data_IF_405533850755
#
_entry.id   IF_405533850755
#
_cell.length_a   1.000
_cell.length_b   1.000
_cell.length_c   1.000
_cell.angle_alpha   90.00
_cell.angle_beta   90.00
_cell.angle_gamma   90.00
#
_symmetry.space_group_name_H-M   'P 1'
#
loop_
_entity.id
_entity.type
_entity.pdbx_description
1 polymer ?
#
# COMPACT_ATOMS: atom_id res chain seq x y z
N UNK A 1 -9.38 13.22 -6.02
CA UNK A 1 -9.71 11.98 -6.46
C UNK A 1 -9.39 11.37 -8.03
N UNK A 2 -9.66 9.92 -8.08
CA UNK A 2 -9.13 9.72 -9.66
C UNK A 2 -10.21 10.38 -10.40
N UNK A 3 -11.64 10.45 -9.84
CA UNK A 3 -12.48 11.31 -10.74
C UNK A 3 -12.06 12.43 -11.36
N UNK A 4 -12.06 12.85 -10.15
CA UNK A 4 -11.31 14.57 -10.46
C UNK A 4 -10.22 14.48 -11.40
N UNK A 5 -9.31 13.99 -11.12
CA UNK A 5 -7.94 13.55 -11.74
C UNK A 5 -8.72 13.45 -13.43
N UNK A 6 -9.07 12.22 -13.74
CA UNK A 6 -9.95 12.24 -15.01
C UNK A 6 -10.22 13.24 -15.75
N UNK A 7 -11.14 14.14 -15.65
CA UNK A 7 -11.56 15.60 -15.86
C UNK A 7 -10.45 16.83 -16.44
N UNK A 8 -9.27 16.51 -15.81
CA UNK A 8 -7.71 16.98 -16.62
C UNK A 8 -7.14 16.63 -17.17
N UNK A 9 -7.46 15.52 -18.16
CA UNK A 9 -6.66 14.59 -18.82
C UNK A 9 -7.11 14.95 -20.42
N UNK A 10 -6.53 15.49 -21.71
CA UNK A 10 -6.85 15.48 -22.77
C UNK A 10 -6.25 17.35 -22.61
N UNK A 11 -6.02 17.92 -21.47
CA UNK A 11 -5.56 19.27 -21.63
C UNK A 11 -3.78 19.46 -22.39
N UNK A 12 -3.46 18.79 -22.60
CA UNK A 12 -1.99 18.94 -23.11
C UNK A 12 -1.24 19.50 -22.37
N UNK A 13 -1.31 18.89 -20.69
CA UNK A 13 -0.57 19.08 -19.32
C UNK A 13 -0.76 17.44 -18.80
N UNK A 14 0.56 17.18 -18.45
CA UNK A 14 0.86 15.90 -17.47
C UNK A 14 -0.18 15.94 -16.17
N UNK A 15 -0.86 14.83 -15.73
CA UNK A 15 -1.70 15.09 -14.13
C UNK A 15 -0.96 14.43 -13.61
N UNK A 16 -0.90 14.45 -12.32
CA UNK A 16 -0.31 13.84 -11.15
C UNK A 16 -1.18 13.69 -10.14
N UNK A 17 -1.41 12.60 -9.35
CA UNK A 17 -2.23 11.95 -8.36
C UNK A 17 -1.07 12.10 -7.22
N UNK A 18 -1.20 12.93 -6.22
CA UNK A 18 0.19 12.94 -5.02
C UNK A 18 -1.23 12.22 -3.99
N UNK A 19 -0.66 10.67 -3.98
CA UNK A 19 -0.99 9.31 -2.86
C UNK A 19 -0.81 9.69 -1.57
N UNK A 20 -1.22 10.19 -0.91
CA UNK A 20 -1.18 9.94 0.67
C UNK A 20 -1.35 8.30 1.18
N UNK A 21 -0.35 7.95 1.42
CA UNK A 21 -0.10 6.33 1.95
C UNK A 21 0.43 6.32 3.47
N UNK A 22 0.41 5.08 4.22
CA UNK A 22 1.20 4.43 5.31
C UNK A 22 2.19 3.50 4.41
N UNK A 23 3.57 3.36 5.17
CA UNK A 23 4.51 2.56 4.76
C UNK A 23 4.27 1.06 5.56
N UNK A 24 4.25 0.19 5.23
CA UNK A 24 3.62 -1.23 5.87
C UNK A 24 2.15 -0.97 6.48
N UNK A 25 1.44 -0.84 5.59
CA UNK A 25 -0.55 -0.40 6.01
C UNK A 25 -0.82 -1.75 5.89
N UNK A 26 -1.56 -2.11 6.95
CA UNK A 26 -1.90 -3.45 7.51
C UNK A 26 -1.35 -4.59 8.24
N UNK A 27 -0.19 -4.10 8.43
CA UNK A 27 0.24 -4.92 9.39
C UNK A 27 1.28 -3.84 10.55
N UNK A 28 0.82 -4.54 11.44
CA UNK A 28 1.02 -3.25 12.75
C UNK A 28 2.62 -3.28 13.01
N UNK A 29 2.89 -4.47 13.09
CA UNK A 29 4.68 -4.43 13.21
C UNK A 29 5.23 -3.71 12.50
N UNK A 30 4.87 -3.28 10.98
CA UNK A 30 5.63 -3.00 9.73
C UNK A 30 4.88 -1.39 9.75
N UNK A 31 3.90 -0.64 10.10
CA UNK A 31 3.23 0.15 10.15
C UNK A 31 3.76 1.47 10.35
N UNK A 32 4.11 2.46 9.79
CA UNK A 32 4.53 4.00 10.19
C UNK A 32 6.08 3.80 10.53
N UNK A 33 6.64 2.78 10.20
CA UNK A 33 8.55 2.89 11.20
C UNK A 33 8.81 2.33 9.21
N UNK A 34 10.09 3.13 9.45
CA UNK A 34 11.06 3.17 7.79
C UNK A 34 11.82 1.45 8.14
N UNK A 35 12.18 0.84 9.45
CA UNK A 35 12.52 -0.15 9.76
C UNK A 35 12.46 -1.64 8.73
N UNK A 36 11.40 -1.06 8.29
CA UNK A 36 10.82 -2.30 7.48
C UNK A 36 10.90 -2.08 6.21
N UNK A 37 11.71 -0.82 5.59
CA UNK A 37 11.80 -0.61 4.01
C UNK A 37 12.85 -1.65 3.07
N UNK A 38 13.14 -2.21 3.64
CA UNK A 38 14.29 -3.05 2.92
C UNK A 38 14.55 -4.53 3.71
N UNK A 39 13.70 -4.36 4.72
CA UNK A 39 14.12 -5.92 5.78
C UNK A 39 12.73 -7.15 5.82
N UNK A 40 13.39 -7.98 4.90
CA UNK A 40 12.38 -9.33 4.93
C UNK A 40 11.65 -10.05 6.30
N UNK A 41 10.33 -10.26 6.78
CA UNK A 41 10.21 -10.79 7.76
C UNK A 41 10.63 -11.75 7.86
N UNK A 42 10.88 -12.36 9.05
CA UNK A 42 10.92 -14.38 9.32
C UNK A 42 9.66 -15.08 9.10
N UNK A 43 9.84 -16.45 9.47
CA UNK A 43 8.39 -16.79 9.34
C UNK A 43 7.45 -17.14 10.33
N UNK A 44 7.79 -16.68 11.51
CA UNK A 44 6.78 -15.90 12.67
C UNK A 44 5.96 -14.64 11.86
N UNK A 45 7.23 -13.83 11.82
CA UNK A 45 6.37 -12.67 11.70
C UNK A 45 5.90 -12.37 10.20
N UNK A 46 5.94 -13.70 8.76
CA UNK A 46 5.25 -13.86 7.87
C UNK A 46 3.78 -14.12 8.54
N UNK A 47 3.77 -15.02 9.57
CA UNK A 47 2.35 -15.63 9.82
C UNK A 47 1.33 -14.45 10.16
N UNK A 48 2.24 -13.53 11.15
CA UNK A 48 1.59 -12.99 12.04
C UNK A 48 1.45 -11.63 11.02
N UNK A 49 1.66 -11.32 9.98
CA UNK A 49 1.18 -10.29 8.34
C UNK A 49 0.18 -10.93 8.09
N UNK A 50 0.36 -12.07 7.54
CA UNK A 50 -0.55 -12.93 6.81
C UNK A 50 -2.30 -12.79 7.54
N UNK A 51 -2.09 -12.73 9.72
CA UNK A 51 -3.29 -12.90 9.73
C UNK A 51 -4.09 -11.74 10.24
N UNK A 52 -2.94 -10.29 9.82
CA UNK A 52 -3.63 -9.16 9.69
C UNK A 52 -4.22 -8.75 8.53
N UNK A 53 -4.30 -9.18 7.62
CA UNK A 53 -4.52 -9.14 5.69
C UNK A 53 -5.52 -9.72 5.47
N UNK A 54 -6.57 -9.15 5.48
CA UNK A 54 -7.70 -9.98 4.79
C UNK A 54 -7.83 -10.46 3.51
N UNK A 55 -7.89 -11.63 3.52
CA UNK A 55 -8.21 -12.47 2.42
C UNK A 55 -9.13 -11.80 1.25
N UNK A 56 -8.72 -11.11 -0.01
CA UNK A 56 -10.16 -10.43 -0.64
C UNK A 56 -10.52 -11.29 -2.12
N UNK A 57 -9.59 -12.16 -2.32
CA UNK A 57 -9.86 -12.88 -3.65
C UNK A 57 -9.22 -14.26 -3.68
N UNK A 58 -10.07 -15.48 -3.20
CA UNK A 58 -9.44 -16.85 -2.83
C UNK A 58 -7.94 -16.54 -3.63
N UNK A 59 -6.75 -16.04 -2.54
CA UNK A 59 -5.76 -16.48 -2.14
C UNK A 59 -4.86 -17.48 -3.69
N UNK A 60 -4.17 -17.67 -4.74
CA UNK A 60 -3.76 -18.41 -5.94
C UNK A 60 -3.44 -19.60 -5.49
#
# INVERSE_FOLDING_TARGET
TLENAKTHTGKGKPVVIIMKTDMGHGVDFMSGTHEWHGIAPNDEQLQLALDQLPETLSDY
#
